data_IF_307072852588
#
_entry.id   IF_307072852588
#
_cell.length_a   1.000
_cell.length_b   1.000
_cell.length_c   1.000
_cell.angle_alpha   90.00
_cell.angle_beta   90.00
_cell.angle_gamma   90.00
#
_symmetry.space_group_name_H-M   'P 1'
#
loop_
_entity.id
_entity.type
_entity.pdbx_description
1 polymer ?
#
# COMPACT_ATOMS: atom_id res chain seq x y z
N UNK A 1 79.66 140.78 54.00
CA UNK A 1 80.02 139.55 53.55
C UNK A 1 79.28 138.31 54.03
N UNK A 2 77.72 138.29 54.69
CA UNK A 2 77.26 137.50 54.42
C UNK A 2 75.85 136.97 53.79
N UNK A 3 75.46 137.77 52.86
CA UNK A 3 74.19 137.49 52.48
C UNK A 3 74.25 137.27 51.31
N UNK A 4 75.39 137.16 50.08
CA UNK A 4 75.43 136.51 48.75
C UNK A 4 75.57 135.15 48.72
N UNK A 5 75.89 134.81 49.69
CA UNK A 5 76.43 132.96 50.03
C UNK A 5 75.08 132.48 50.44
N UNK A 6 74.29 133.57 50.84
CA UNK A 6 73.14 132.74 51.14
C UNK A 6 71.74 132.55 50.47
N UNK A 7 71.92 133.45 49.23
CA UNK A 7 70.97 133.26 48.05
C UNK A 7 71.39 132.45 47.09
N UNK A 8 72.72 132.59 46.80
CA UNK A 8 73.08 131.55 45.40
C UNK A 8 73.16 129.88 45.88
N UNK A 9 73.47 129.83 47.38
CA UNK A 9 72.61 128.50 47.96
C UNK A 9 71.75 128.24 47.92
N UNK A 10 70.38 129.15 48.14
CA UNK A 10 69.09 129.06 47.85
C UNK A 10 68.72 128.60 46.56
N UNK A 11 69.10 129.31 45.57
CA UNK A 11 69.13 129.10 44.24
C UNK A 11 69.22 127.73 43.78
N UNK A 12 70.54 127.62 44.13
CA UNK A 12 71.05 125.94 43.39
C UNK A 12 70.43 125.54 44.39
N UNK A 13 69.76 125.30 45.34
CA UNK A 13 69.25 124.30 45.87
C UNK A 13 67.58 124.14 45.16
N UNK A 14 67.07 125.25 45.19
CA UNK A 14 65.94 125.36 44.34
C UNK A 14 65.93 124.70 43.06
N UNK A 15 66.84 125.19 42.26
CA UNK A 15 67.02 124.50 40.87
C UNK A 15 67.42 122.94 41.23
N UNK A 16 68.32 122.41 41.72
CA UNK A 16 68.58 120.98 42.80
C UNK A 16 67.00 120.42 42.55
N UNK A 17 66.18 120.65 43.77
CA UNK A 17 64.99 120.67 43.80
C UNK A 17 64.37 120.10 42.71
N UNK A 18 64.02 121.63 41.64
CA UNK A 18 62.96 121.23 40.51
C UNK A 18 63.69 120.28 39.79
N UNK A 19 64.48 120.15 39.73
CA UNK A 19 65.21 118.81 38.43
C UNK A 19 65.23 117.35 39.01
N UNK A 20 65.01 117.33 40.56
CA UNK A 20 64.60 116.06 41.40
C UNK A 20 62.95 115.98 41.07
N UNK A 21 62.44 116.95 41.41
CA UNK A 21 60.91 117.24 41.09
C UNK A 21 60.54 116.44 39.59
N UNK A 22 61.30 117.43 38.48
CA UNK A 22 61.62 117.22 37.08
C UNK A 22 61.28 115.75 36.62
N UNK A 23 62.77 115.03 37.17
CA UNK A 23 62.95 113.71 37.02
C UNK A 23 62.17 112.76 38.09
N UNK A 24 61.79 112.81 39.20
CA UNK A 24 60.76 112.19 39.35
C UNK A 24 59.65 112.33 39.13
N UNK A 25 59.14 113.66 38.62
CA UNK A 25 57.78 113.56 37.37
C UNK A 25 58.08 112.34 36.32
N UNK A 26 58.83 112.59 35.81
CA UNK A 26 59.40 111.97 34.32
C UNK A 26 59.38 110.62 34.74
N UNK A 27 59.62 110.06 35.94
CA UNK A 27 60.05 108.65 36.22
C UNK A 27 58.53 107.95 36.15
N UNK A 28 58.03 108.57 37.29
CA UNK A 28 56.37 108.80 37.19
C UNK A 28 55.79 108.50 36.12
N UNK A 29 55.84 109.37 35.41
CA UNK A 29 55.04 109.43 33.59
C UNK A 29 55.11 108.25 32.65
N UNK A 30 57.05 108.00 32.68
CA UNK A 30 57.38 106.69 32.10
C UNK A 30 56.63 105.16 32.50
N UNK A 31 56.82 105.44 33.99
CA UNK A 31 56.12 103.96 35.01
C UNK A 31 54.59 103.78 34.66
N UNK A 32 53.89 105.20 34.51
CA UNK A 32 52.70 105.06 34.40
C UNK A 32 52.09 104.55 33.05
N UNK A 33 53.11 105.40 32.16
CA UNK A 33 52.88 104.67 30.42
C UNK A 33 53.25 103.23 30.38
N UNK A 34 54.52 102.75 30.71
CA UNK A 34 54.59 101.19 30.83
C UNK A 34 53.55 100.53 31.32
N UNK A 35 53.07 100.78 32.60
CA UNK A 35 51.78 99.89 33.36
C UNK A 35 50.59 99.96 32.67
N UNK A 36 50.39 101.01 32.12
CA UNK A 36 49.35 101.58 30.97
C UNK A 36 49.14 100.46 29.75
N UNK A 37 50.89 100.66 29.53
CA UNK A 37 50.78 99.57 28.33
C UNK A 37 50.86 98.64 28.69
N UNK A 38 51.70 97.54 29.53
CA UNK A 38 51.34 96.31 30.20
C UNK A 38 49.96 95.67 30.33
N UNK A 39 49.30 97.27 30.34
CA UNK A 39 47.65 96.67 31.32
C UNK A 39 47.22 95.84 29.90
N UNK A 40 47.35 97.21 28.68
CA UNK A 40 46.99 96.80 27.60
C UNK A 40 47.42 95.50 26.52
N UNK A 41 48.55 95.19 26.74
CA UNK A 41 49.04 94.29 25.75
C UNK A 41 48.43 92.58 26.83
N UNK A 42 48.27 92.82 28.30
CA UNK A 42 47.69 92.14 29.09
C UNK A 42 46.37 91.97 28.43
N UNK A 43 45.47 93.02 28.89
CA UNK A 43 44.06 92.69 27.98
C UNK A 43 43.96 92.13 26.24
N UNK A 44 44.92 92.83 25.50
CA UNK A 44 44.95 92.25 24.12
C UNK A 44 45.12 90.74 23.93
N UNK A 45 46.24 90.06 25.44
CA UNK A 45 46.63 89.02 25.08
C UNK A 45 45.34 87.78 25.45
N UNK A 46 44.71 88.29 26.84
CA UNK A 46 43.61 87.91 27.27
C UNK A 46 41.90 87.37 26.08
N UNK A 47 42.06 88.63 25.33
CA UNK A 47 41.08 88.98 24.68
C UNK A 47 41.12 87.55 23.27
N UNK A 48 42.71 87.94 22.78
CA UNK A 48 42.99 86.37 22.00
C UNK A 48 43.15 85.30 22.27
N UNK A 49 43.16 85.01 23.16
CA UNK A 49 43.23 84.18 23.77
C UNK A 49 41.80 83.02 23.92
N UNK A 50 40.86 84.16 24.36
CA UNK A 50 39.56 84.03 24.79
C UNK A 50 39.02 83.84 23.18
N UNK A 51 39.47 84.59 22.32
CA UNK A 51 38.92 84.41 20.86
C UNK A 51 39.81 83.04 20.54
N UNK A 52 40.61 82.60 20.69
CA UNK A 52 41.36 81.09 20.22
C UNK A 52 40.75 80.09 21.09
N UNK A 53 40.59 80.12 21.81
CA UNK A 53 39.89 79.45 23.32
C UNK A 53 38.55 79.12 22.76
N UNK A 54 37.64 80.07 22.30
CA UNK A 54 36.46 79.93 21.28
C UNK A 54 36.27 79.59 20.02
N UNK A 55 37.62 79.50 19.29
CA UNK A 55 37.56 78.93 18.00
C UNK A 55 37.50 77.46 18.41
N UNK A 56 38.73 77.30 19.08
CA UNK A 56 38.77 75.47 19.28
C UNK A 56 37.90 75.20 19.96
N UNK A 57 37.06 75.16 20.71
CA UNK A 57 36.10 74.79 20.90
C UNK A 57 34.79 74.81 20.00
N UNK A 58 34.54 75.96 18.94
CA UNK A 58 33.90 75.83 17.75
C UNK A 58 34.83 74.64 16.80
N UNK A 59 35.49 74.68 16.52
CA UNK A 59 36.23 73.17 15.75
C UNK A 59 35.94 72.07 16.18
N UNK A 60 36.06 72.01 17.78
CA UNK A 60 35.62 70.68 18.27
C UNK A 60 34.57 70.28 17.99
N UNK A 61 33.96 71.01 18.32
CA UNK A 61 32.17 70.93 18.19
C UNK A 61 31.67 70.60 17.12
N UNK A 62 32.09 71.74 15.80
CA UNK A 62 32.14 70.85 14.62
C UNK A 62 32.40 69.61 14.32
N UNK A 63 33.65 69.18 14.45
CA UNK A 63 34.18 67.87 14.73
C UNK A 63 33.42 66.91 15.49
N UNK A 64 32.79 66.90 16.41
CA UNK A 64 32.10 65.52 17.14
C UNK A 64 30.75 66.04 16.33
N UNK A 65 30.22 66.86 15.80
CA UNK A 65 28.45 66.82 15.10
C UNK A 65 28.96 66.02 13.85
N UNK A 66 30.59 66.11 13.05
CA UNK A 66 30.85 65.34 11.66
C UNK A 66 30.86 64.27 12.15
N UNK A 67 31.82 63.57 13.35
CA UNK A 67 31.81 61.91 13.51
C UNK A 67 30.82 61.32 13.43
N UNK A 68 29.93 62.13 15.14
CA UNK A 68 28.10 61.86 15.10
C UNK A 68 27.40 61.75 13.77
N UNK A 69 27.23 62.74 12.95
CA UNK A 69 26.98 62.71 11.62
C UNK A 69 27.79 61.14 11.06
N UNK A 70 28.63 61.02 10.31
CA UNK A 70 29.54 60.23 9.66
C UNK A 70 28.86 58.60 10.49
N UNK A 71 29.24 58.62 11.74
CA UNK A 71 28.86 57.69 12.71
C UNK A 71 27.13 57.13 12.21
N UNK A 72 26.25 57.96 12.57
CA UNK A 72 25.41 57.64 12.04
C UNK A 72 24.91 57.23 10.74
N UNK A 73 25.57 57.59 9.61
CA UNK A 73 25.60 57.53 8.63
C UNK A 73 25.78 56.06 7.88
N UNK A 74 26.67 55.94 8.50
CA UNK A 74 27.64 54.32 8.29
C UNK A 74 26.73 53.30 9.20
N UNK A 75 26.67 53.42 10.39
CA UNK A 75 25.51 52.63 11.00
C UNK A 75 24.15 52.36 10.00
N UNK A 76 23.43 53.48 9.40
CA UNK A 76 22.06 53.57 8.46
C UNK A 76 22.51 52.28 7.45
N UNK A 77 23.65 52.67 7.01
CA UNK A 77 24.23 51.95 5.32
C UNK A 77 24.31 50.33 5.79
N UNK A 78 24.80 50.14 7.14
CA UNK A 78 25.25 48.69 7.20
C UNK A 78 24.20 48.32 7.64
N UNK A 79 23.36 48.76 8.51
CA UNK A 79 21.63 48.31 8.77
C UNK A 79 20.31 47.91 7.34
N UNK A 80 21.34 49.06 6.53
CA UNK A 80 20.46 48.25 5.04
C UNK A 80 20.49 47.65 4.30
N UNK A 81 22.31 46.98 4.28
CA UNK A 81 23.05 46.46 3.65
C UNK A 81 22.61 44.93 4.29
N UNK A 82 22.61 45.16 5.66
CA UNK A 82 22.10 43.37 6.56
C UNK A 82 21.01 43.31 6.61
N UNK A 83 19.58 44.62 6.65
CA UNK A 83 18.44 43.90 5.60
C UNK A 83 18.33 43.60 4.25
N UNK A 84 19.33 44.00 3.36
CA UNK A 84 19.37 43.49 1.61
C UNK A 84 20.03 42.41 1.59
N UNK A 85 20.82 42.54 2.90
CA UNK A 85 21.60 40.78 2.50
C UNK A 85 20.25 39.69 3.03
N UNK A 86 19.58 39.85 4.23
CA UNK A 86 18.57 38.93 5.01
C UNK A 86 17.31 38.35 3.58
N UNK A 87 16.98 39.67 3.11
CA UNK A 87 15.45 40.01 1.71
C UNK A 87 16.40 38.99 0.81
N UNK A 88 17.34 39.14 0.37
CA UNK A 88 18.01 38.51 -0.59
C UNK A 88 18.41 37.01 -0.30
N UNK A 89 18.48 36.60 1.12
CA UNK A 89 18.82 35.40 1.34
C UNK A 89 17.62 34.58 1.23
N UNK A 90 16.62 35.42 2.06
CA UNK A 90 14.82 34.71 2.14
C UNK A 90 13.85 34.35 1.02
N UNK A 91 14.58 35.48 -0.31
CA UNK A 91 14.12 34.97 -1.54
C UNK A 91 14.77 33.86 -2.03
N UNK A 92 16.45 33.95 -1.70
CA UNK A 92 16.63 32.77 -2.21
C UNK A 92 15.59 31.36 -1.76
N UNK A 93 15.77 31.05 -0.93
CA UNK A 93 15.31 30.25 0.36
C UNK A 93 13.80 29.88 -0.57
N UNK A 94 12.82 30.64 -0.74
CA UNK A 94 11.54 30.62 -1.06
C UNK A 94 11.30 30.72 -2.76
N UNK A 95 12.36 30.84 -3.44
CA UNK A 95 12.88 30.12 -4.52
C UNK A 95 12.97 28.86 -4.70
N UNK A 96 13.87 28.35 -3.77
CA UNK A 96 14.40 26.76 -3.62
C UNK A 96 13.32 26.03 -3.11
N UNK A 97 12.32 26.09 -2.35
CA UNK A 97 11.04 26.15 -1.69
C UNK A 97 10.30 25.95 -2.93
N UNK A 98 10.00 26.99 -3.64
CA UNK A 98 9.07 26.49 -4.93
C UNK A 98 9.70 25.28 -5.89
N UNK A 99 11.02 25.48 -6.02
CA UNK A 99 11.47 24.42 -6.93
C UNK A 99 11.60 22.97 -6.49
N UNK A 100 11.45 22.64 -5.06
CA UNK A 100 11.24 21.54 -4.87
C UNK A 100 9.87 20.64 -4.78
N UNK A 101 8.90 22.27 -4.65
CA UNK A 101 7.47 21.92 -4.49
C UNK A 101 7.27 21.40 -5.95
N UNK A 102 7.84 22.09 -7.26
CA UNK A 102 7.35 21.82 -8.42
C UNK A 102 8.12 19.99 -8.90
N UNK A 103 9.06 20.04 -8.50
CA UNK A 103 9.73 18.94 -8.65
C UNK A 103 9.13 17.64 -8.20
N UNK A 104 8.39 18.28 -7.10
CA UNK A 104 7.54 16.76 -5.92
C UNK A 104 6.06 16.97 -7.13
N UNK A 105 5.52 18.02 -7.48
CA UNK A 105 4.44 17.68 -8.53
C UNK A 105 4.59 17.40 -9.37
N UNK A 106 5.80 17.67 -10.06
CA UNK A 106 6.03 16.55 -11.39
C UNK A 106 6.27 15.04 -11.10
N UNK A 107 7.33 14.94 -10.27
CA UNK A 107 7.28 13.27 -9.53
C UNK A 107 5.82 12.68 -9.38
N UNK A 108 5.06 13.54 -8.97
CA UNK A 108 4.06 13.11 -8.27
C UNK A 108 2.86 12.37 -9.66
N UNK A 109 3.22 13.50 -10.36
CA UNK A 109 2.37 13.34 -11.77
C UNK A 109 2.74 12.70 -12.69
N UNK A 110 3.83 11.90 -12.59
CA UNK A 110 4.53 11.02 -13.21
C UNK A 110 3.77 9.47 -12.85
N UNK A 111 4.13 9.58 -11.39
CA UNK A 111 3.26 8.22 -10.68
C UNK A 111 1.85 8.26 -11.12
N UNK A 112 1.06 9.20 -11.34
CA UNK A 112 -0.35 9.26 -11.35
C UNK A 112 -0.92 8.84 -12.80
N UNK A 113 -0.13 9.40 -13.71
CA UNK A 113 0.34 8.64 -15.45
C UNK A 113 0.51 7.31 -15.89
N UNK A 114 1.61 6.66 -14.40
CA UNK A 114 1.94 5.31 -14.67
C UNK A 114 0.84 4.87 -13.72
N UNK A 115 0.43 4.92 -12.66
CA UNK A 115 -1.31 4.20 -12.12
C UNK A 115 -2.11 4.03 -13.27
N UNK A 116 -2.54 5.29 -13.99
CA UNK A 116 -3.24 5.57 -14.66
C UNK A 116 -3.00 4.82 -16.23
N UNK A 117 -1.51 4.67 -16.50
CA UNK A 117 -1.58 3.48 -17.47
C UNK A 117 -1.90 1.92 -17.17
N UNK A 118 -1.26 1.63 -15.88
CA UNK A 118 -1.09 0.15 -15.34
C UNK A 118 -2.79 0.34 -15.09
N UNK A 119 -4.10 0.85 -14.27
CA UNK A 119 -5.22 0.59 -14.34
C UNK A 119 -5.88 0.24 -15.56
N UNK A 120 -5.26 1.70 -16.44
CA UNK A 120 -6.36 0.90 -18.19
C UNK A 120 -5.66 -0.36 -18.57
N UNK A 121 -4.35 -0.58 -18.73
CA UNK A 121 -4.00 -1.90 -19.02
C UNK A 121 -4.55 -3.37 -18.35
N UNK A 122 -4.77 -3.29 -16.66
CA UNK A 122 -5.64 -3.85 -16.61
C UNK A 122 -6.76 -3.93 -16.78
N UNK A 123 -7.81 -3.23 -17.14
CA UNK A 123 -9.16 -2.98 -17.41
C UNK A 123 -9.35 -3.68 -19.17
N UNK A 124 -8.02 -3.22 -19.45
CA UNK A 124 -8.00 -4.24 -21.13
C UNK A 124 -8.12 -5.58 -20.99
N UNK A 125 -6.98 -5.59 -20.35
CA UNK A 125 -7.07 -7.46 -20.02
C UNK A 125 -8.26 -8.07 -19.09
N UNK A 126 -9.21 -7.41 -18.47
CA UNK A 126 -10.29 -8.11 -17.93
C UNK A 126 -11.08 -7.86 -18.91
N UNK A 127 -11.14 -7.03 -19.99
CA UNK A 127 -12.04 -7.27 -21.00
C UNK A 127 -11.68 -8.08 -21.73
N UNK A 128 -10.78 -8.49 -22.49
CA UNK A 128 -10.02 -9.67 -23.44
C UNK A 128 -10.49 -10.75 -22.88
N UNK A 129 -10.16 -11.37 -21.33
CA UNK A 129 -10.31 -12.38 -20.58
C UNK A 129 -12.18 -12.47 -20.69
N UNK A 130 -12.80 -11.65 -20.44
CA UNK A 130 -14.47 -11.55 -20.06
C UNK A 130 -14.81 -12.04 -21.31
N UNK A 131 -14.52 -11.21 -22.57
CA UNK A 131 -14.75 -11.52 -24.18
C UNK A 131 -14.12 -13.32 -24.44
N UNK A 132 -12.99 -13.80 -24.05
CA UNK A 132 -12.56 -15.49 -24.53
C UNK A 132 -13.77 -15.97 -23.65
N UNK A 133 -14.01 -15.78 -22.30
CA UNK A 133 -14.80 -16.60 -21.59
C UNK A 133 -15.98 -16.71 -22.39
N UNK A 134 -16.83 -15.32 -22.65
CA UNK A 134 -17.89 -15.93 -23.38
C UNK A 134 -18.03 -16.62 -24.75
N UNK A 135 -16.85 -16.48 -25.28
CA UNK A 135 -16.57 -16.85 -26.80
C UNK A 135 -16.89 -18.76 -26.25
N UNK A 136 -16.02 -19.25 -25.23
CA UNK A 136 -15.84 -19.82 -24.98
C UNK A 136 -17.42 -20.88 -23.91
N UNK A 137 -18.38 -19.72 -23.60
CA UNK A 137 -19.12 -20.62 -23.36
C UNK A 137 -20.50 -20.59 -24.63
N UNK A 138 -20.20 -19.64 -25.56
CA UNK A 138 -20.90 -19.76 -26.93
C UNK A 138 -20.42 -21.48 -27.95
N UNK A 139 -18.77 -21.16 -27.89
CA UNK A 139 -18.82 -22.66 -28.56
C UNK A 139 -19.46 -24.20 -27.12
N UNK A 140 -19.09 -24.13 -26.50
CA UNK A 140 -19.95 -24.90 -25.04
C UNK A 140 -21.02 -25.19 -25.88
N UNK A 141 -21.56 -24.88 -25.55
CA UNK A 141 -23.25 -24.33 -25.87
C UNK A 141 -23.61 -24.72 -26.92
N UNK A 142 -22.76 -24.64 -28.28
CA UNK A 142 -23.08 -24.97 -29.64
C UNK A 142 -22.51 -26.62 -29.81
N UNK A 143 -21.82 -26.83 -29.46
CA UNK A 143 -21.28 -28.29 -29.05
C UNK A 143 -22.55 -28.86 -28.26
N UNK A 144 -22.59 -28.64 -27.61
CA UNK A 144 -23.68 -28.96 -26.34
C UNK A 144 -24.72 -29.30 -27.14
N UNK A 145 -25.67 -28.38 -27.85
CA UNK A 145 -27.03 -28.35 -29.05
C UNK A 145 -26.85 -29.23 -29.98
N UNK A 146 -25.32 -29.26 -30.58
CA UNK A 146 -25.10 -30.36 -31.24
C UNK A 146 -25.06 -31.79 -30.82
N UNK A 147 -24.79 -32.24 -29.57
CA UNK A 147 -24.98 -33.46 -29.52
C UNK A 147 -25.79 -33.80 -29.11
N UNK A 148 -26.91 -33.06 -28.35
CA UNK A 148 -28.24 -33.16 -27.93
C UNK A 148 -29.05 -33.13 -29.40
N UNK A 149 -28.60 -33.11 -30.44
CA UNK A 149 -29.47 -33.10 -31.51
C UNK A 149 -28.81 -34.48 -32.70
N UNK A 150 -27.72 -35.00 -32.07
CA UNK A 150 -27.36 -36.47 -32.65
C UNK A 150 -28.08 -37.12 -31.58
N UNK A 151 -28.24 -37.06 -30.43
CA UNK A 151 -29.25 -38.66 -29.23
C UNK A 151 -30.38 -38.22 -29.91
N UNK A 152 -31.16 -37.34 -30.14
CA UNK A 152 -32.40 -36.98 -30.26
C UNK A 152 -32.26 -37.72 -32.00
N UNK A 153 -31.62 -37.45 -32.90
CA UNK A 153 -31.66 -38.22 -34.24
C UNK A 153 -31.72 -39.99 -33.97
N UNK A 154 -30.90 -40.44 -33.08
CA UNK A 154 -30.55 -41.60 -32.64
C UNK A 154 -31.91 -42.37 -31.79
N UNK A 155 -32.07 -42.00 -30.86
CA UNK A 155 -33.25 -42.03 -30.33
C UNK A 155 -34.85 -42.35 -31.33
N UNK A 156 -34.73 -41.07 -32.31
CA UNK A 156 -35.66 -41.27 -33.02
C UNK A 156 -35.42 -43.04 -33.96
N UNK A 157 -34.24 -42.65 -34.78
CA UNK A 157 -33.71 -44.42 -35.27
C UNK A 157 -33.83 -45.32 -34.65
N UNK A 158 -33.79 -45.43 -33.27
CA UNK A 158 -34.21 -46.92 -32.22
C UNK A 158 -35.29 -46.61 -32.04
N UNK A 159 -36.08 -45.81 -32.29
CA UNK A 159 -37.93 -45.95 -31.85
C UNK A 159 -38.26 -45.85 -33.14
N UNK A 160 -37.58 -45.85 -34.51
CA UNK A 160 -38.24 -46.72 -35.79
C UNK A 160 -38.13 -47.85 -35.51
N UNK A 161 -36.58 -48.44 -35.83
CA UNK A 161 -36.21 -49.95 -35.86
C UNK A 161 -37.67 -50.62 -34.38
N UNK A 162 -37.73 -50.39 -33.29
CA UNK A 162 -38.79 -51.00 -32.53
C UNK A 162 -39.77 -51.32 -32.93
N UNK A 163 -40.29 -50.32 -33.84
CA UNK A 163 -41.78 -50.60 -34.63
C UNK A 163 -41.42 -51.27 -35.90
N UNK A 164 -40.37 -50.85 -36.57
CA UNK A 164 -40.32 -52.01 -37.74
C UNK A 164 -40.38 -53.07 -36.90
N UNK A 165 -39.90 -53.42 -36.46
CA UNK A 165 -39.56 -55.01 -35.36
C UNK A 165 -40.96 -55.60 -34.71
N UNK A 166 -41.69 -54.98 -34.53
CA UNK A 166 -42.91 -55.26 -33.72
C UNK A 166 -43.70 -55.65 -35.23
N UNK A 167 -43.70 -54.53 -36.26
CA UNK A 167 -44.70 -54.98 -37.33
C UNK A 167 -44.07 -56.42 -37.94
N UNK A 168 -42.82 -57.04 -37.60
CA UNK A 168 -42.02 -57.99 -38.55
C UNK A 168 -42.73 -59.14 -37.53
N UNK A 169 -42.58 -58.95 -36.32
CA UNK A 169 -43.31 -59.81 -35.09
C UNK A 169 -44.59 -60.38 -35.38
N UNK A 170 -45.54 -58.87 -35.76
CA UNK A 170 -47.01 -59.36 -35.87
C UNK A 170 -47.13 -60.19 -37.53
N UNK A 171 -46.14 -59.46 -38.54
CA UNK A 171 -46.35 -60.98 -39.61
C UNK A 171 -45.94 -61.97 -39.22
N UNK A 172 -45.05 -62.34 -38.77
CA UNK A 172 -44.32 -63.65 -38.34
C UNK A 172 -45.72 -64.64 -37.36
N UNK A 173 -46.29 -64.16 -36.42
CA UNK A 173 -47.12 -64.74 -35.55
C UNK A 173 -48.67 -64.84 -36.57
N UNK A 174 -48.73 -63.97 -37.68
CA UNK A 174 -49.57 -64.30 -38.11
C UNK A 174 -49.33 -65.32 -39.61
N UNK A 175 -47.88 -65.72 -40.04
CA UNK A 175 -47.73 -66.84 -40.77
C UNK A 175 -47.57 -68.27 -39.88
N UNK A 176 -47.31 -67.72 -38.69
CA UNK A 176 -47.26 -69.15 -37.72
C UNK A 176 -48.47 -69.50 -37.83
N UNK A 177 -49.47 -68.74 -37.36
CA UNK A 177 -50.91 -68.93 -37.23
C UNK A 177 -51.57 -69.95 -38.85
N UNK A 178 -51.05 -69.30 -39.86
CA UNK A 178 -51.22 -69.40 -41.03
C UNK A 178 -50.86 -70.75 -41.19
N UNK A 179 -49.36 -71.16 -40.82
CA UNK A 179 -48.69 -72.88 -41.20
C UNK A 179 -49.27 -74.03 -40.30
N UNK A 180 -49.97 -73.21 -39.00
CA UNK A 180 -50.78 -74.02 -37.86
C UNK A 180 -52.35 -74.69 -38.74
N UNK A 181 -52.62 -73.53 -39.34
CA UNK A 181 -53.85 -73.93 -40.22
C UNK A 181 -53.72 -74.64 -41.21
N UNK A 182 -52.66 -74.72 -41.85
CA UNK A 182 -52.36 -75.74 -42.90
C UNK A 182 -52.07 -76.94 -42.57
N UNK A 183 -51.40 -77.33 -40.96
CA UNK A 183 -50.78 -78.36 -40.96
C UNK A 183 -52.13 -79.11 -40.17
N UNK A 184 -52.85 -78.09 -39.52
CA UNK A 184 -54.28 -78.91 -38.99
C UNK A 184 -55.53 -79.71 -40.41
N UNK A 185 -55.24 -78.95 -41.46
CA UNK A 185 -55.55 -79.24 -42.72
C UNK A 185 -55.30 -80.73 -43.24
N UNK A 186 -54.26 -80.81 -43.14
CA UNK A 186 -52.81 -81.75 -43.70
C UNK A 186 -53.52 -83.07 -42.44
N UNK A 187 -53.39 -82.79 -41.23
CA UNK A 187 -53.85 -83.94 -40.29
C UNK A 187 -55.49 -84.30 -40.68
N UNK A 188 -56.03 -83.73 -40.85
CA UNK A 188 -57.38 -84.46 -41.26
C UNK A 188 -57.58 -84.84 -42.44
N UNK A 189 -56.94 -84.67 -43.72
CA UNK A 189 -56.92 -85.49 -45.11
C UNK A 189 -55.92 -86.87 -44.55
N UNK A 190 -54.71 -86.71 -44.14
CA UNK A 190 -54.01 -87.72 -43.70
C UNK A 190 -54.97 -88.84 -43.55
N UNK A 191 -56.19 -88.44 -42.19
CA UNK A 191 -57.00 -89.39 -41.21
C UNK A 191 -57.57 -89.71 -42.31
N UNK A 192 -58.24 -89.07 -43.03
CA UNK A 192 -59.34 -89.33 -44.14
C UNK A 192 -58.84 -90.57 -44.95
N UNK A 193 -57.32 -90.11 -45.84
CA UNK A 193 -56.88 -91.70 -46.66
C UNK A 193 -56.26 -92.35 -45.85
N UNK A 194 -56.10 -92.71 -44.82
CA UNK A 194 -55.63 -93.50 -44.03
C UNK A 194 -54.17 -93.89 -44.17
N UNK A 195 -53.55 -93.00 -44.83
CA UNK A 195 -52.13 -92.66 -44.81
C UNK A 195 -51.29 -93.00 -43.60
N UNK A 196 -51.25 -94.06 -43.16
CA UNK A 196 -50.58 -94.39 -41.70
C UNK A 196 -49.72 -93.49 -41.23
N UNK A 197 -49.51 -92.69 -39.72
CA UNK A 197 -48.33 -91.72 -39.75
C UNK A 197 -47.12 -92.48 -39.22
N UNK A 198 -46.37 -92.59 -40.56
CA UNK A 198 -44.80 -92.79 -39.89
C UNK A 198 -44.41 -92.15 -39.14
N UNK A 199 -43.65 -92.91 -37.40
CA UNK A 199 -43.09 -92.25 -37.09
C UNK A 199 -42.22 -91.15 -37.29
N UNK A 200 -42.39 -89.82 -37.26
CA UNK A 200 -41.58 -88.54 -37.08
C UNK A 200 -40.58 -88.95 -36.55
N UNK A 201 -39.13 -89.47 -36.93
CA UNK A 201 -38.05 -89.27 -36.40
C UNK A 201 -37.87 -87.79 -35.72
N UNK A 202 -37.80 -87.79 -34.44
CA UNK A 202 -37.63 -87.10 -33.52
C UNK A 202 -36.05 -86.54 -33.91
N UNK A 203 -35.38 -85.65 -34.73
CA UNK A 203 -34.33 -85.08 -34.43
C UNK A 203 -34.23 -84.24 -33.58
N UNK A 204 -32.94 -84.48 -32.70
CA UNK A 204 -32.79 -84.13 -31.78
C UNK A 204 -32.25 -82.57 -32.36
N UNK A 205 -32.35 -81.52 -32.39
CA UNK A 205 -31.95 -80.61 -32.33
C UNK A 205 -31.45 -79.90 -30.79
N UNK A 206 -30.19 -80.08 -30.72
CA UNK A 206 -29.15 -79.25 -29.50
C UNK A 206 -29.95 -77.97 -28.77
N UNK A 207 -30.96 -77.97 -28.28
CA UNK A 207 -30.92 -76.40 -27.59
C UNK A 207 -29.87 -76.39 -26.63
N UNK A 208 -29.08 -75.06 -27.51
CA UNK A 208 -27.78 -74.07 -26.80
C UNK A 208 -28.47 -73.59 -25.59
N UNK A 209 -28.02 -74.05 -24.45
CA UNK A 209 -28.61 -73.71 -23.56
C UNK A 209 -28.67 -72.10 -23.39
N UNK A 210 -29.62 -71.06 -23.45
CA UNK A 210 -29.78 -69.54 -23.46
C UNK A 210 -29.43 -69.76 -22.16
N UNK A 211 -28.40 -69.14 -22.02
CA UNK A 211 -28.32 -68.65 -20.07
C UNK A 211 -28.96 -67.35 -19.83
N UNK A 212 -30.17 -68.04 -19.39
CA UNK A 212 -30.75 -67.01 -18.69
C UNK A 212 -30.02 -66.29 -17.31
N UNK A 213 -29.23 -65.16 -18.18
CA UNK A 213 -28.64 -64.05 -16.62
C UNK A 213 -29.58 -63.05 -16.16
N UNK A 214 -30.36 -63.52 -15.25
CA UNK A 214 -31.34 -62.68 -14.60
C UNK A 214 -30.55 -61.68 -14.64
N UNK A 215 -31.20 -60.42 -14.81
CA UNK A 215 -30.18 -59.01 -14.78
C UNK A 215 -31.20 -58.98 -13.04
N UNK A 216 -30.63 -59.18 -11.54
CA UNK A 216 -30.68 -58.76 -10.81
C UNK A 216 -30.70 -57.22 -10.66
N UNK A 217 -31.47 -56.48 -11.05
CA UNK A 217 -31.37 -54.96 -10.40
C UNK A 217 -31.14 -54.72 -9.10
N UNK A 218 -30.05 -54.79 -8.91
CA UNK A 218 -29.09 -54.37 -7.26
C UNK A 218 -29.68 -52.91 -7.15
N UNK A 219 -30.50 -52.45 -6.40
CA UNK A 219 -30.97 -51.28 -5.68
C UNK A 219 -29.69 -50.93 -4.72
N UNK A 220 -28.65 -50.68 -5.45
CA UNK A 220 -27.41 -50.03 -4.80
C UNK A 220 -28.02 -48.67 -4.21
N UNK A 221 -28.02 -48.49 -3.11
CA UNK A 221 -28.02 -46.61 -2.59
C UNK A 221 -26.70 -46.40 -2.69
N UNK A 222 -26.70 -45.96 -3.94
CA UNK A 222 -25.46 -44.62 -3.90
C UNK A 222 -26.24 -43.34 -3.76
N UNK A 223 -25.39 -43.10 -2.66
CA UNK A 223 -24.81 -41.69 -2.01
C UNK A 223 -25.10 -40.77 -3.15
N UNK A 224 -26.54 -39.88 -3.16
CA UNK A 224 -26.17 -38.21 -3.90
C UNK A 224 -25.16 -37.66 -3.59
N UNK A 225 -24.00 -37.61 -4.32
CA UNK A 225 -22.79 -36.52 -4.44
C UNK A 225 -23.55 -35.33 -5.32
N UNK A 226 -23.78 -34.87 -4.23
CA UNK A 226 -24.23 -33.21 -5.11
C UNK A 226 -23.42 -32.58 -5.87
N UNK A 227 -24.34 -32.31 -6.99
CA UNK A 227 -23.22 -31.92 -8.44
C UNK A 227 -23.63 -29.97 -7.59
N UNK A 228 -22.49 -30.50 -7.14
CA UNK A 228 -21.81 -28.52 -7.00
C UNK A 228 -21.56 -27.83 -8.50
N UNK A 229 -22.26 -27.38 -9.11
CA UNK A 229 -22.48 -26.33 -10.22
C UNK A 229 -20.83 -25.49 -10.17
N UNK A 230 -19.90 -26.34 -10.68
CA UNK A 230 -18.67 -25.33 -10.64
C UNK A 230 -18.64 -24.80 -11.53
N UNK A 231 -19.33 -23.23 -11.31
CA UNK A 231 -18.94 -21.87 -12.33
C UNK A 231 -17.66 -21.81 -12.49
N UNK A 232 -17.15 -22.01 -13.60
CA UNK A 232 -15.40 -21.27 -14.46
C UNK A 232 -15.58 -19.67 -14.04
N UNK A 233 -15.11 -19.86 -13.13
CA UNK A 233 -14.44 -18.56 -13.07
C UNK A 233 -12.44 -18.65 -12.61
N UNK A 234 -12.04 -17.82 -13.29
CA UNK A 234 -10.29 -17.73 -13.30
C UNK A 234 -9.56 -17.93 -12.16
N UNK A 235 -8.63 -19.02 -12.41
CA UNK A 235 -7.71 -19.56 -11.87
C UNK A 235 -7.20 -19.01 -10.69
N UNK A 236 -7.50 -18.44 -9.74
CA UNK A 236 -6.92 -18.11 -8.53
C UNK A 236 -7.38 -19.07 -7.62
N UNK A 237 -6.06 -19.87 -7.17
CA UNK A 237 -6.71 -21.26 -5.84
C UNK A 237 -6.69 -20.62 -5.05
N UNK A 238 -7.46 -20.31 -3.78
CA UNK A 238 -6.75 -20.45 -2.46
C UNK A 238 -6.74 -21.13 -1.37
N UNK A 239 -5.58 -21.48 -1.12
CA UNK A 239 -4.92 -22.61 -0.12
C UNK A 239 -5.27 -22.25 1.37
N UNK A 240 -6.03 -22.75 2.10
CA UNK A 240 -6.25 -22.57 3.66
C UNK A 240 -5.31 -23.80 4.40
N UNK A 241 -4.57 -23.16 5.09
CA UNK A 241 -3.70 -24.49 6.19
C UNK A 241 -3.85 -23.64 7.57
N UNK A 242 -5.04 -24.43 8.48
CA UNK A 242 -4.96 -24.21 9.85
C UNK A 242 -4.73 -25.00 11.25
N UNK A 243 -4.15 -24.61 12.38
CA UNK A 243 -3.71 -25.04 13.09
C UNK A 243 -4.34 -24.59 14.84
N UNK A 244 -4.31 -26.17 15.39
CA UNK A 244 -4.61 -25.27 17.27
C UNK A 244 -4.26 -26.30 17.65
N UNK A 245 -3.20 -25.62 18.84
CA UNK A 245 -2.30 -26.43 19.91
C UNK A 245 -3.09 -26.61 21.21
N UNK A 246 -4.68 -25.96 21.24
CA UNK A 246 -5.69 -25.65 22.26
C UNK A 246 -7.26 -26.08 21.96
N UNK A 247 -8.37 -25.92 22.76
CA UNK A 247 -9.64 -26.25 22.76
C UNK A 247 -10.05 -25.06 21.71
N UNK A 248 -9.37 -23.93 21.70
CA UNK A 248 -9.60 -22.94 20.13
C UNK A 248 -8.79 -22.93 19.57
N UNK A 249 -10.30 -23.17 17.71
CA UNK A 249 -9.41 -23.05 16.48
C UNK A 249 -10.06 -21.82 16.04
N UNK A 250 -9.14 -21.55 14.83
CA UNK A 250 -9.63 -20.54 13.86
C UNK A 250 -10.94 -21.62 12.85
N UNK A 251 -11.88 -21.52 12.33
CA UNK A 251 -12.84 -22.11 12.28
C UNK A 251 -13.05 -21.53 10.58
N UNK A 252 -13.27 -20.39 10.16
CA UNK A 252 -13.46 -19.93 9.31
C UNK A 252 -13.19 -18.71 9.25
N UNK A 253 -12.34 -17.87 7.79
CA UNK A 253 -12.18 -16.64 7.49
C UNK A 253 -13.03 -16.47 6.04
N UNK A 254 -13.29 -15.51 6.22
CA UNK A 254 -14.41 -14.93 5.34
C UNK A 254 -13.33 -14.49 4.20
N UNK A 255 -13.59 -14.36 2.43
CA UNK A 255 -12.32 -14.77 1.14
C UNK A 255 -12.29 -13.42 0.95
N UNK A 256 -13.49 -12.32 1.54
CA UNK A 256 -13.40 -11.00 1.55
C UNK A 256 -12.85 -10.23 2.36
N UNK A 257 -12.22 -10.70 3.67
CA UNK A 257 -11.72 -10.63 4.90
C UNK A 257 -12.83 -9.64 5.77
N UNK A 258 -14.39 -10.01 5.66
CA UNK A 258 -15.30 -9.01 6.42
C UNK A 258 -15.06 -9.79 7.69
N UNK A 259 -14.86 -11.05 8.33
CA UNK A 259 -14.72 -11.74 9.63
C UNK A 259 -13.82 -12.58 9.73
N UNK A 260 -13.54 -12.97 11.08
CA UNK A 260 -13.12 -14.28 11.48
C UNK A 260 -13.91 -14.70 12.60
N UNK A 261 -14.01 -16.36 12.44
CA UNK A 261 -14.59 -17.11 13.44
C UNK A 261 -13.69 -18.27 14.20
N UNK A 262 -13.89 -18.05 15.34
CA UNK A 262 -13.46 -18.98 16.09
C UNK A 262 -14.31 -19.93 16.89
N UNK A 263 -13.92 -21.09 17.21
CA UNK A 263 -14.57 -22.33 16.99
C UNK A 263 -14.06 -22.79 18.67
N UNK A 264 -14.86 -22.84 19.90
CA UNK A 264 -14.11 -23.79 21.11
C UNK A 264 -14.99 -25.19 20.98
N UNK A 265 -14.08 -26.12 20.44
CA UNK A 265 -14.05 -27.45 19.99
C UNK A 265 -13.39 -28.54 21.65
N UNK A 266 -13.64 -27.43 22.42
CA UNK A 266 -13.00 -28.30 23.79
C UNK A 266 -14.69 -28.62 24.27
N UNK A 267 -14.74 -29.11 25.62
CA UNK A 267 -15.97 -29.89 26.52
C UNK A 267 -15.68 -28.17 27.55
N UNK A 268 -14.70 -27.62 27.32
CA UNK A 268 -15.53 -26.51 28.77
C UNK A 268 -15.30 -25.09 28.11
N UNK A 269 -15.77 -24.71 29.18
CA UNK A 269 -16.02 -22.90 28.90
C UNK A 269 -14.69 -22.22 28.84
N UNK A 270 -14.27 -21.72 27.81
CA UNK A 270 -12.75 -20.86 27.66
C UNK A 270 -12.92 -19.32 27.89
N UNK A 271 -12.35 -18.89 29.11
CA UNK A 271 -12.62 -17.35 29.49
C UNK A 271 -10.95 -16.77 28.24
N UNK A 272 -11.67 -15.91 27.59
CA UNK A 272 -10.80 -15.39 26.60
C UNK A 272 -10.46 -14.03 27.02
N UNK A 273 -9.98 -13.78 28.55
CA UNK A 273 -8.63 -13.16 29.13
C UNK A 273 -7.71 -12.68 28.84
N UNK A 274 -7.32 -11.86 28.33
CA UNK A 274 -6.03 -11.52 27.66
C UNK A 274 -5.53 -12.95 26.60
N UNK A 275 -6.38 -13.45 26.10
CA UNK A 275 -6.10 -13.71 24.97
C UNK A 275 -5.81 -12.63 23.76
N UNK A 276 -5.63 -12.79 22.29
CA UNK A 276 -4.83 -11.64 21.46
C UNK A 276 -4.96 -12.60 20.04
N UNK A 277 -5.83 -11.55 19.12
CA UNK A 277 -6.16 -12.03 17.93
C UNK A 277 -5.32 -11.40 16.64
N UNK A 278 -4.20 -12.06 16.41
CA UNK A 278 -3.65 -11.24 15.81
C UNK A 278 -3.16 -11.39 14.37
N UNK A 279 -3.79 -10.14 13.47
CA UNK A 279 -3.41 -10.24 11.62
C UNK A 279 -2.25 -9.74 11.18
N UNK A 280 -2.05 -10.21 10.58
CA UNK A 280 -0.83 -10.00 9.56
C UNK A 280 -1.06 -10.08 8.08
N UNK A 281 -0.83 -9.23 7.40
CA UNK A 281 -1.00 -9.02 6.42
C UNK A 281 0.30 -8.56 5.73
N UNK A 282 0.83 -9.06 5.06
CA UNK A 282 2.63 -8.34 4.61
C UNK A 282 3.45 -8.30 5.84
N UNK A 283 4.26 -7.05 5.79
CA UNK A 283 4.68 -6.80 7.59
C UNK A 283 3.93 -5.49 8.35
N UNK A 284 2.45 -6.28 7.98
CA UNK A 284 2.14 -5.05 9.09
C UNK A 284 1.19 -6.29 9.88
N UNK A 285 0.70 -6.28 11.43
CA UNK A 285 0.54 -6.75 12.29
C UNK A 285 -0.66 -5.31 13.04
N UNK A 286 -2.00 -6.38 13.17
CA UNK A 286 -3.01 -5.67 13.66
C UNK A 286 -3.35 -6.96 14.90
N UNK A 287 -3.70 -6.27 15.97
CA UNK A 287 -3.96 -7.07 17.24
C UNK A 287 -5.55 -6.56 18.04
N UNK A 288 -6.56 -7.72 18.37
CA UNK A 288 -7.58 -7.37 19.09
C UNK A 288 -7.66 -7.95 20.03
N UNK A 289 -8.32 -7.75 20.71
CA UNK A 289 -7.80 -8.21 22.61
C UNK A 289 -9.56 -8.49 23.07
N UNK A 290 -9.69 -9.32 23.63
CA UNK A 290 -10.79 -9.92 24.13
C UNK A 290 -11.71 -8.85 25.50
N UNK A 291 -12.63 -8.89 25.48
CA UNK A 291 -13.02 -8.27 26.90
C UNK A 291 -12.78 -9.13 28.27
N UNK A 292 -12.36 -8.54 29.29
CA UNK A 292 -12.08 -9.37 30.26
C UNK A 292 -13.32 -9.94 30.85
N UNK A 293 -14.40 -10.19 30.18
CA UNK A 293 -15.57 -10.54 30.90
C UNK A 293 -16.50 -11.97 29.66
N UNK A 294 -14.72 -11.81 28.57
CA UNK A 294 -15.97 -12.58 27.51
C UNK A 294 -15.27 -13.92 27.53
N UNK A 295 -15.98 -15.23 27.66
CA UNK A 295 -16.04 -16.29 28.05
C UNK A 295 -17.14 -17.61 26.63
N UNK A 296 -16.04 -17.65 25.63
CA UNK A 296 -16.23 -18.67 24.70
C UNK A 296 -16.93 -19.81 25.52
N UNK A 297 -18.22 -20.05 24.85
CA UNK A 297 -19.00 -21.65 25.77
C UNK A 297 -18.46 -22.63 24.75
N UNK A 298 -18.41 -23.99 25.72
CA UNK A 298 -18.11 -25.24 24.93
C UNK A 298 -18.98 -25.60 23.70
N UNK A 299 -18.18 -25.57 22.51
CA UNK A 299 -19.10 -26.44 21.03
C UNK A 299 -19.75 -24.49 20.51
N UNK A 300 -19.54 -23.48 21.09
CA UNK A 300 -19.78 -21.97 20.62
C UNK A 300 -18.61 -21.36 19.77
N UNK A 301 -19.56 -20.94 18.67
CA UNK A 301 -18.53 -19.98 17.45
C UNK A 301 -18.76 -18.87 17.96
N UNK A 302 -17.62 -18.04 17.50
CA UNK A 302 -17.68 -16.40 18.10
C UNK A 302 -17.17 -15.75 16.62
N UNK A 303 -17.91 -14.98 16.21
CA UNK A 303 -17.56 -14.26 14.82
C UNK A 303 -16.74 -13.07 15.17
N UNK A 304 -15.77 -12.61 15.06
CA UNK A 304 -15.47 -10.85 15.16
C UNK A 304 -15.22 -10.08 13.51
N UNK A 305 -15.99 -9.55 13.55
CA UNK A 305 -16.55 -8.52 12.07
C UNK A 305 -15.54 -7.09 12.60
N UNK A 306 -14.71 -6.63 11.05
CA UNK A 306 -14.55 -5.42 11.17
C UNK A 306 -15.48 -4.47 11.56
N UNK A 307 -14.70 -3.30 11.30
CA UNK A 307 -15.78 -2.04 11.61
C UNK A 307 -16.55 -1.64 10.41
N UNK A 308 -15.98 -1.86 8.82
CA UNK A 308 -16.89 -1.36 7.98
C UNK A 308 -17.84 -2.53 7.21
N UNK A 309 -17.78 -3.59 8.44
CA UNK A 309 -18.87 -4.77 7.26
C UNK A 309 -20.26 -4.40 7.59
N UNK A 310 -20.52 -3.34 8.73
CA UNK A 310 -21.83 -3.03 8.61
C UNK A 310 -22.74 -3.65 9.70
N UNK A 311 -22.19 -4.80 10.56
CA UNK A 311 -22.53 -5.52 11.32
C UNK A 311 -22.22 -5.10 12.64
N UNK A 312 -23.51 -5.01 13.54
CA UNK A 312 -23.73 -3.72 14.77
C UNK A 312 -23.47 -5.57 15.82
N UNK A 313 -22.29 -5.12 16.85
CA UNK A 313 -22.26 -5.97 17.87
C UNK A 313 -23.10 -6.58 18.61
N UNK A 314 -23.38 -7.69 18.75
CA UNK A 314 -23.99 -9.00 19.35
C UNK A 314 -23.41 -9.57 20.43
N UNK A 315 -22.60 -9.31 20.92
CA UNK A 315 -21.99 -10.52 22.18
C UNK A 315 -23.12 -11.24 23.02
N UNK A 316 -22.47 -12.44 22.94
CA UNK A 316 -21.45 -13.29 22.79
C UNK A 316 -20.95 -13.66 21.02
N UNK A 317 -22.32 -13.80 20.46
CA UNK A 317 -21.76 -14.47 19.42
C UNK A 317 -21.22 -13.70 18.44
N UNK A 318 -21.61 -12.14 18.44
CA UNK A 318 -20.83 -10.79 17.23
C UNK A 318 -20.28 -10.21 17.88
N UNK A 319 -19.06 -10.42 17.70
CA UNK A 319 -18.14 -9.21 17.94
C UNK A 319 -17.30 -8.40 16.84
N UNK A 320 -17.29 -6.60 17.71
CA UNK A 320 -16.31 -5.96 16.37
C UNK A 320 -15.38 -5.28 16.66
N UNK A 321 -14.89 -5.44 15.35
CA UNK A 321 -12.63 -4.89 15.33
C UNK A 321 -12.79 -3.46 15.38
N UNK A 322 -13.18 -2.46 15.61
CA UNK A 322 -13.56 -1.28 15.80
C UNK A 322 -12.27 -0.14 15.43
N UNK A 323 -11.07 -0.76 15.04
CA UNK A 323 -9.92 -0.16 14.80
C UNK A 323 -9.37 -0.77 13.19
N UNK A 324 -10.11 -0.98 12.62
CA UNK A 324 -9.87 -2.14 11.14
C UNK A 324 -10.82 -1.52 10.32
N UNK A 325 -10.61 -1.02 9.50
CA UNK A 325 -11.62 -0.96 8.19
C UNK A 325 -11.48 -1.54 7.29
N UNK A 326 -10.63 -2.26 7.09
CA UNK A 326 -10.64 -3.40 5.95
C UNK A 326 -9.71 -4.43 5.81
N UNK A 327 -9.71 -5.62 5.81
CA UNK A 327 -9.01 -7.05 5.48
C UNK A 327 -8.20 -6.68 4.26
N UNK A 328 -7.14 -6.30 4.33
CA UNK A 328 -6.46 -6.18 2.80
C UNK A 328 -7.33 -7.50 2.16
N UNK A 329 -7.62 -7.16 0.77
CA UNK A 329 -7.93 -7.80 -0.17
C UNK A 329 -6.65 -8.04 -1.04
N UNK A 330 -6.16 -9.61 -1.20
CA UNK A 330 -5.12 -9.61 -2.26
C UNK A 330 -3.39 -10.07 -1.82
N UNK A 331 -3.66 -10.08 -0.17
CA UNK A 331 -2.25 -10.79 -0.02
C UNK A 331 -2.57 -11.77 0.72
N UNK A 332 -1.53 -12.82 1.25
CA UNK A 332 -1.37 -13.76 2.67
C UNK A 332 -1.87 -13.18 3.65
N UNK A 333 -2.66 -13.56 3.69
CA UNK A 333 -3.27 -13.66 5.29
C UNK A 333 -3.16 -14.39 6.59
N UNK A 334 -2.61 -14.16 7.50
CA UNK A 334 -2.21 -15.05 8.93
C UNK A 334 -2.93 -14.86 9.90
N UNK A 335 -3.86 -15.24 10.32
CA UNK A 335 -4.59 -14.82 11.62
C UNK A 335 -4.13 -16.00 12.63
N UNK A 336 -3.91 -15.26 13.64
CA UNK A 336 -2.77 -16.11 15.10
C UNK A 336 -3.75 -15.86 16.30
N UNK A 337 -4.30 -16.56 17.03
CA UNK A 337 -4.97 -16.57 18.27
C UNK A 337 -3.74 -16.91 19.17
N UNK A 338 -3.78 -15.84 20.34
CA UNK A 338 -2.30 -15.58 21.44
C UNK A 338 -2.76 -15.96 22.74
N UNK A 339 -2.25 -16.75 23.59
CA UNK A 339 -2.75 -17.03 24.72
C UNK A 339 -1.90 -15.19 25.62
N UNK A 340 -2.71 -15.77 26.96
CA UNK A 340 -2.11 -14.15 28.17
C UNK A 340 -0.24 -14.58 27.85
N UNK A 341 0.21 -15.67 27.80
CA UNK A 341 1.68 -16.14 28.10
C UNK A 341 2.29 -15.69 26.42
N UNK A 342 1.74 -15.47 26.04
CA UNK A 342 1.94 -14.83 24.56
C UNK A 342 2.61 -16.07 23.45
N UNK A 343 2.11 -17.54 24.03
CA UNK A 343 1.92 -18.45 22.98
C UNK A 343 1.09 -18.53 21.39
N UNK A 344 1.14 -19.16 20.49
CA UNK A 344 0.57 -18.71 19.76
C UNK A 344 0.00 -20.62 20.22
N UNK A 345 -1.66 -20.21 20.18
CA UNK A 345 -2.57 -21.21 20.60
C UNK A 345 -3.77 -22.03 19.02
N UNK A 346 -3.59 -20.88 18.29
CA UNK A 346 -4.05 -21.05 16.74
C UNK A 346 -3.87 -20.53 15.57
N UNK A 347 -3.79 -20.89 14.54
CA UNK A 347 -3.20 -20.13 13.30
C UNK A 347 -4.18 -20.83 12.15
N UNK A 348 -4.37 -19.65 11.62
CA UNK A 348 -4.82 -19.79 10.61
C UNK A 348 -3.76 -18.67 9.16
N UNK A 349 -3.98 -19.75 7.95
CA UNK A 349 -3.00 -18.68 6.95
C UNK A 349 -4.17 -18.94 5.51
N UNK A 350 -4.49 -18.09 5.03
CA UNK A 350 -5.01 -17.61 3.71
C UNK A 350 -4.16 -17.54 2.48
N UNK A 351 -3.68 -18.09 2.11
CA UNK A 351 -2.48 -17.98 0.41
C UNK A 351 -3.03 -17.64 -0.46
N UNK A 352 -2.83 -16.93 -0.98
CA UNK A 352 -3.56 -16.91 -2.98
C UNK A 352 -2.96 -16.75 -3.70
N UNK A 353 -2.89 -17.87 -4.38
CA UNK A 353 -2.11 -18.27 -5.54
C UNK A 353 -2.36 -17.88 -6.96
N UNK A 354 -2.27 -17.14 -7.89
CA UNK A 354 -2.53 -16.98 -8.84
C UNK A 354 -1.53 -18.21 -10.03
N UNK A 355 -2.64 -18.74 -10.92
CA UNK A 355 -1.58 -19.88 -11.12
C UNK A 355 -1.15 -19.19 -12.61
N UNK A 356 0.23 -19.38 -12.44
CA UNK A 356 0.98 -19.41 -13.62
C UNK A 356 0.53 -20.31 -14.77
N UNK A 357 0.40 -19.86 -16.02
CA UNK A 357 0.09 -20.88 -17.31
C UNK A 357 2.22 -21.24 -17.24
N UNK A 358 2.30 -22.31 -16.72
CA UNK A 358 3.64 -23.14 -17.41
C UNK A 358 3.34 -23.51 -18.28
N UNK A 359 3.78 -22.91 -19.41
CA UNK A 359 4.09 -23.15 -21.21
C UNK A 359 4.77 -24.72 -20.99
N UNK A 360 4.23 -25.90 -21.17
CA UNK A 360 5.04 -27.12 -21.59
C UNK A 360 5.65 -27.14 -22.96
N UNK A 361 6.94 -26.71 -22.82
CA UNK A 361 7.87 -27.00 -23.81
C UNK A 361 8.13 -28.43 -24.18
N UNK A 362 7.52 -29.04 -24.76
CA UNK A 362 7.66 -30.48 -25.24
C UNK A 362 8.75 -30.32 -25.80
N UNK A 363 10.18 -31.10 -25.23
CA UNK A 363 11.37 -31.74 -26.31
C UNK A 363 11.30 -33.20 -25.80
N UNK A 364 10.54 -33.84 -26.17
CA UNK A 364 10.87 -35.29 -26.66
C UNK A 364 11.99 -35.03 -28.26
N UNK A 365 13.25 -35.68 -28.06
CA UNK A 365 14.21 -36.53 -28.69
C UNK A 365 15.67 -36.62 -28.72
N UNK A 366 15.64 -38.44 -28.84
CA UNK A 366 17.09 -38.75 -29.24
C UNK A 366 18.31 -38.53 -28.39
N UNK A 367 18.96 -39.04 -27.11
CA UNK A 367 18.96 -40.58 -27.75
C UNK A 367 20.24 -40.72 -28.07
N UNK A 368 21.70 -41.16 -27.00
CA UNK A 368 22.54 -41.92 -27.04
C UNK A 368 23.48 -42.42 -26.27
N UNK A 369 23.50 -43.98 -26.01
CA UNK A 369 24.10 -44.75 -25.09
C UNK A 369 25.03 -44.69 -24.26
N UNK A 370 25.49 -45.10 -22.85
CA UNK A 370 26.65 -45.04 -21.89
C UNK A 370 27.87 -45.64 -22.84
N UNK A 371 28.57 -45.01 -22.37
CA UNK A 371 29.97 -45.78 -21.95
C UNK A 371 30.74 -45.30 -20.76
N UNK A 372 30.58 -46.30 -19.60
CA UNK A 372 31.65 -45.68 -18.27
C UNK A 372 32.70 -46.43 -18.63
N UNK A 373 33.70 -46.18 -18.44
CA UNK A 373 35.82 -46.65 -18.14
C UNK A 373 36.28 -45.33 -17.95
N UNK A 374 36.79 -45.57 -16.94
CA UNK A 374 38.02 -45.47 -16.38
C UNK A 374 39.42 -44.87 -16.83
N UNK A 375 40.39 -44.20 -16.17
CA UNK A 375 41.98 -44.27 -16.03
C UNK A 375 42.42 -43.21 -16.92
N UNK A 376 42.97 -42.43 -16.87
CA UNK A 376 44.56 -41.93 -16.51
C UNK A 376 45.06 -42.45 -17.67
N UNK A 377 45.71 -41.05 -18.23
CA UNK A 377 47.07 -40.73 -17.85
C UNK A 377 47.88 -39.50 -19.12
N UNK A 378 48.26 -38.49 -18.93
CA UNK A 378 49.81 -38.03 -19.53
C UNK A 378 49.57 -36.96 -20.39
N UNK A 379 49.68 -35.44 -20.01
CA UNK A 379 51.22 -35.36 -20.58
C UNK A 379 50.19 -34.35 -21.80
N UNK A 380 50.78 -32.93 -21.67
CA UNK A 380 51.54 -31.93 -22.51
C UNK A 380 51.04 -30.76 -23.23
N UNK A 381 50.65 -29.92 -22.21
CA UNK A 381 51.97 -28.64 -23.27
C UNK A 381 51.05 -27.43 -21.89
#
# INVERSE_FOLDING_TARGET
MPNIICDVVIEVFKKKYSEKLKEARHRYETRLVEVDSGRKEEYEFKLTQALADMRAQNEEQIQIYKDNMESTYKAKLEDLHHLSEMNGASAIMAREELRESALRIESLSAQLTGLQKEMRGSRDRIAELEAALAQERDTSRKLLGDKDREMAEIQAKMQQQLNDYEQLLDVKLALDMEINAYRKLLEGEEERLKLSPSPSSHVTVSRASSSSRSVRTTQGKRKRIDVEEQEASSSVSIAHSASATGPICIDEIDTDGKFVCLLNNGDEDQAMVGYEMVKNVGNVASTYKFTPKYVLKAGHKVTIWVSDAGVSSKPPSDLVWKNQSSWGSREDVSMVLMNPQGEEVAKRITKYKIAEEDDQGDEDDYGIEAIEKDLQQQVGS
#
